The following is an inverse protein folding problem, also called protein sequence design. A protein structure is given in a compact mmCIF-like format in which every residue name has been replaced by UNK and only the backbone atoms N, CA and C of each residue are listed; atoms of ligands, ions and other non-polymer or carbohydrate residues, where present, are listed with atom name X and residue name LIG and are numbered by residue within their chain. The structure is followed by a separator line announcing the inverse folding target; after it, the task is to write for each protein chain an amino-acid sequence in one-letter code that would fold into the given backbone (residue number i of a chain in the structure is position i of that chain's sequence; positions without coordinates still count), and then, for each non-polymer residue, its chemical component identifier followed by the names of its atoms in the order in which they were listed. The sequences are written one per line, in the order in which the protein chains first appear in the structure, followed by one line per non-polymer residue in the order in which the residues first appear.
data_IF_802880999011
#
_entry.id   IF_802880999011
#
_cell.length_a   1.000
_cell.length_b   1.000
_cell.length_c   1.000
_cell.angle_alpha   90.00
_cell.angle_beta   90.00
_cell.angle_gamma   90.00
#
_symmetry.space_group_name_H-M   'P 1'
#
loop_
_entity.id
_entity.type
_entity.pdbx_description
1 polymer ?
#
# COMPACT_ATOMS: atom_id res chain seq x y z
N UNK A 1 14.80 22.07 3.16
CA UNK A 1 14.03 21.13 4.31
C UNK A 1 13.62 19.65 3.92
N UNK A 2 14.37 18.48 4.79
CA UNK A 2 13.96 17.77 4.96
C UNK A 2 12.32 17.77 6.00
N UNK A 3 11.82 16.71 5.31
CA UNK A 3 10.50 16.47 6.21
C UNK A 3 10.49 15.42 7.21
N UNK A 4 10.89 15.60 8.28
CA UNK A 4 11.76 13.90 9.28
C UNK A 4 10.55 13.52 9.53
N UNK A 5 8.97 13.71 9.70
CA UNK A 5 8.14 13.15 9.65
C UNK A 5 7.69 11.70 8.52
N UNK A 6 7.75 12.18 7.23
CA UNK A 6 7.63 11.46 6.37
C UNK A 6 7.84 9.83 5.79
N UNK A 7 6.83 9.63 6.13
CA UNK A 7 6.95 7.48 6.19
C UNK A 7 6.83 7.27 4.62
N UNK A 8 7.54 6.23 4.61
CA UNK A 8 7.62 5.58 2.96
C UNK A 8 7.28 4.19 3.26
N UNK A 9 6.68 3.35 2.38
CA UNK A 9 6.25 2.17 1.84
C UNK A 9 6.98 1.17 1.04
N UNK A 10 7.24 0.16 1.11
CA UNK A 10 7.82 -0.15 -0.22
C UNK A 10 7.35 -1.61 -0.30
N UNK A 11 6.61 -2.39 -1.59
CA UNK A 11 6.01 -3.56 -1.47
C UNK A 11 6.62 -4.21 -2.70
N UNK A 12 6.88 -5.46 -2.53
CA UNK A 12 7.48 -6.82 -3.64
C UNK A 12 6.62 -7.49 -3.22
N UNK A 13 6.06 -8.67 -4.56
CA UNK A 13 5.29 -9.68 -4.31
C UNK A 13 6.34 -10.85 -4.73
N UNK A 14 6.74 -11.78 -3.58
CA UNK A 14 7.77 -12.88 -3.72
C UNK A 14 9.13 -12.49 -3.76
N UNK A 15 9.41 -11.19 -3.26
CA UNK A 15 10.97 -10.77 -3.50
C UNK A 15 12.03 -11.56 -3.21
N UNK A 16 13.22 -11.32 -4.20
CA UNK A 16 14.06 -12.28 -4.36
C UNK A 16 15.62 -11.12 -4.76
N UNK A 17 16.62 -11.71 -4.33
CA UNK A 17 17.78 -10.87 -4.35
C UNK A 17 17.93 -10.97 -6.01
N UNK A 18 18.49 -9.53 -6.64
CA UNK A 18 18.76 -9.35 -7.98
C UNK A 18 17.68 -8.77 -8.48
N UNK A 19 16.24 -8.42 -8.05
CA UNK A 19 15.37 -7.24 -8.35
C UNK A 19 15.69 -5.91 -8.64
N UNK A 20 15.45 -5.47 -9.09
CA UNK A 20 15.61 -3.80 -9.31
C UNK A 20 14.51 -3.19 -8.67
N UNK A 21 14.86 -1.90 -8.50
CA UNK A 21 13.49 -1.15 -8.01
C UNK A 21 12.45 -1.43 -9.05
N UNK A 22 12.37 -1.45 -9.97
CA UNK A 22 11.14 -1.48 -11.04
C UNK A 22 10.20 -2.20 -10.39
N UNK A 23 10.74 -3.53 -9.32
CA UNK A 23 9.96 -4.37 -8.76
C UNK A 23 9.08 -4.33 -7.63
N UNK A 24 9.42 -3.01 -7.17
CA UNK A 24 8.61 -2.22 -5.84
C UNK A 24 7.48 -1.82 -6.30
N UNK A 25 6.59 -1.37 -5.49
CA UNK A 25 5.30 -0.59 -5.41
C UNK A 25 5.98 0.56 -4.20
N UNK A 26 6.08 1.49 -4.25
CA UNK A 26 5.84 2.50 -3.45
C UNK A 26 5.19 3.61 -3.06
N UNK A 27 4.47 3.49 -1.68
CA UNK A 27 4.12 4.58 -0.97
C UNK A 27 4.96 5.55 -0.41
N UNK A 28 4.82 6.84 -0.82
CA UNK A 28 5.96 7.99 0.14
C UNK A 28 5.20 9.39 0.48
N UNK A 29 5.86 9.79 1.38
CA UNK A 29 4.89 11.10 1.69
C UNK A 29 3.95 11.15 2.54
N UNK A 30 4.02 9.91 3.77
CA UNK A 30 2.88 9.50 4.26
C UNK A 30 3.59 10.41 5.65
N UNK A 31 2.25 11.44 5.70
CA UNK A 31 2.57 11.99 6.61
C UNK A 31 1.17 13.18 6.69
N UNK A 32 0.98 14.23 8.13
CA UNK A 32 -0.50 15.44 8.34
C UNK A 32 -0.25 16.11 7.09
N UNK A 33 1.13 16.32 6.53
CA UNK A 33 1.23 17.87 5.37
C UNK A 33 1.54 16.58 4.13
N UNK A 34 0.59 15.64 3.73
CA UNK A 34 1.88 15.16 2.71
C UNK A 34 -0.03 13.96 2.27
N UNK A 35 0.94 12.84 2.16
CA UNK A 35 -0.51 11.70 1.82
C UNK A 35 -1.37 11.16 2.97
N UNK A 36 -2.41 11.44 3.49
CA UNK A 36 -2.87 11.17 4.87
C UNK A 36 -2.70 9.49 5.21
N UNK A 37 -2.78 9.35 6.52
CA UNK A 37 -2.32 7.72 7.18
C UNK A 37 -3.73 6.98 6.07
N UNK A 38 -4.54 7.46 6.13
CA UNK A 38 -6.01 7.00 5.69
C UNK A 38 -6.17 6.36 4.35
N UNK A 39 -5.39 7.43 3.14
CA UNK A 39 -5.48 7.64 1.90
C UNK A 39 -4.30 6.28 1.36
N UNK A 40 -3.77 6.13 2.47
CA UNK A 40 -1.97 5.62 2.23
C UNK A 40 -2.56 3.97 2.81
N UNK A 41 -3.43 4.11 3.74
CA UNK A 41 -3.94 2.64 3.92
C UNK A 41 -4.91 2.09 3.07
N UNK A 42 -5.61 2.88 2.24
CA UNK A 42 -6.08 2.56 1.27
C UNK A 42 -5.62 2.24 0.12
N UNK A 43 -4.35 2.63 -0.20
CA UNK A 43 -3.86 2.32 -1.27
C UNK A 43 -2.66 1.28 -1.07
N UNK A 44 -2.38 1.29 0.15
CA UNK A 44 -1.79 -0.15 0.88
C UNK A 44 -2.73 -1.38 0.19
N UNK A 45 -3.97 -1.02 0.65
CA UNK A 45 -4.67 -2.19 1.08
C UNK A 45 -4.84 -2.78 -0.46
N UNK A 46 -5.33 -2.00 -1.69
CA UNK A 46 -5.79 -1.86 -3.05
C UNK A 46 -3.93 -2.74 -3.47
N UNK A 47 -3.70 -2.30 -3.47
CA UNK A 47 -1.67 -2.90 -3.74
C UNK A 47 -1.32 -4.32 -3.15
N UNK A 48 -1.97 -4.78 -1.74
CA UNK A 48 -1.97 -5.94 -0.91
C UNK A 48 -2.89 -6.86 -2.29
N UNK A 49 -3.86 -7.00 -2.35
CA UNK A 49 -4.95 -7.60 -3.05
C UNK A 49 -4.56 -8.12 -4.14
N UNK A 50 -4.20 -6.96 -4.80
CA UNK A 50 -4.00 -6.78 -6.56
C UNK A 50 -2.18 -7.81 -6.67
N UNK A 51 -1.54 -7.84 -5.75
CA UNK A 51 -0.51 -8.22 -5.78
C UNK A 51 -0.48 -9.76 -5.78
N UNK A 52 -1.23 -10.08 -4.36
CA UNK A 52 -1.34 -11.08 -4.30
C UNK A 52 -2.36 -12.01 -5.31
N UNK A 53 -3.36 -11.27 -5.71
CA UNK A 53 -4.20 -12.24 -6.79
C UNK A 53 -3.81 -12.26 -8.33
N UNK A 54 -2.80 -11.23 -8.67
CA UNK A 54 -2.62 -11.34 -9.79
C UNK A 54 -1.12 -11.89 -9.96
N UNK A 55 -0.39 -11.87 -8.59
CA UNK A 55 1.08 -12.44 -8.51
C UNK A 55 1.97 -11.59 -8.80
N UNK A 56 1.82 -10.22 -9.58
CA UNK A 56 2.63 -9.05 -9.48
C UNK A 56 3.13 -8.10 -8.83
N UNK A 57 3.99 -7.32 -8.53
CA UNK A 57 4.39 -5.93 -7.70
C UNK A 57 4.95 -4.68 -9.37
N UNK A 58 5.39 -3.56 -8.62
CA UNK A 58 5.94 -2.82 -9.07
C UNK A 58 5.47 -1.94 -10.32
N UNK A 59 6.26 -1.97 -11.56
CA UNK A 59 6.06 -0.97 -12.78
C UNK A 59 4.44 -1.62 -13.21
N UNK A 60 4.57 -3.50 -13.13
CA UNK A 60 3.33 -3.96 -13.86
C UNK A 60 2.09 -3.80 -12.72
N UNK A 61 2.14 -3.47 -11.34
CA UNK A 61 1.08 -3.39 -10.82
C UNK A 61 0.62 -1.43 -10.23
N UNK A 62 0.21 -1.01 -11.28
CA UNK A 62 -0.16 0.77 -11.16
C UNK A 62 -1.23 0.45 -10.00
N UNK A 63 -0.89 1.48 -9.27
CA UNK A 63 -2.04 1.63 -8.34
C UNK A 63 -3.51 2.54 -8.80
N UNK A 64 -4.42 1.63 -9.74
CA UNK A 64 -5.57 1.78 -10.55
C UNK A 64 -6.81 2.55 -9.87
N UNK A 65 -6.56 2.51 -8.13
CA UNK A 65 -7.81 2.75 -7.50
C UNK A 65 -7.90 4.56 -7.49
N UNK A 66 -8.65 4.49 -8.66
CA UNK A 66 -9.50 5.82 -8.49
C UNK A 66 -9.62 6.14 -7.08
N UNK A 67 -9.69 6.97 -6.55
CA UNK A 67 -10.24 7.38 -5.64
C UNK A 67 -11.75 6.72 -5.02
N UNK A 68 -11.80 5.88 -4.73
CA UNK A 68 -13.32 5.56 -4.26
C UNK A 68 -14.07 6.88 -3.64
N UNK A 69 -14.85 7.52 -4.54
CA UNK A 69 -15.75 8.42 -3.73
C UNK A 69 -16.39 8.01 -2.77
N UNK A 70 -15.67 8.84 -1.24
CA UNK A 70 -15.93 8.66 -0.12
C UNK A 70 -17.48 8.37 0.42
N UNK A 71 -17.67 7.03 -0.14
CA UNK A 71 -18.77 6.20 1.18
C UNK A 71 -18.66 6.22 2.58
N UNK A 72 -19.17 7.53 3.31
CA UNK A 72 -19.42 7.13 4.59
C UNK A 72 -20.19 5.80 5.07
N UNK A 73 -18.68 4.80 5.22
CA UNK A 73 -19.07 3.94 5.34
C UNK A 73 -19.11 4.04 7.06
N UNK A 74 -20.68 3.51 7.69
CA UNK A 74 -21.15 3.76 9.01
C UNK A 74 -19.89 2.50 9.58
N UNK A 75 -19.74 2.90 11.18
CA UNK A 75 -19.29 1.65 11.97
C UNK A 75 -19.40 0.46 11.35
N UNK A 76 -18.61 -0.53 10.85
CA UNK A 76 -18.57 -1.81 10.37
C UNK A 76 -17.25 -2.47 10.62
N UNK A 77 -17.12 -3.20 11.84
CA UNK A 77 -16.40 -4.06 11.82
C UNK A 77 -14.65 -3.95 11.83
N UNK A 78 -13.85 -3.74 12.90
CA UNK A 78 -12.67 -4.19 12.89
C UNK A 78 -12.00 -5.81 13.33
N UNK A 79 -12.39 -6.50 11.80
CA UNK A 79 -11.69 -8.02 11.93
C UNK A 79 -10.37 -7.54 11.46
N UNK A 80 -9.87 -6.50 12.36
CA UNK A 80 -7.96 -6.62 11.99
C UNK A 80 -7.61 -8.08 12.71
N UNK A 81 -7.73 -9.06 11.05
CA UNK A 81 -6.53 -9.67 10.82
C UNK A 81 -5.33 -9.63 11.12
N UNK A 82 -4.58 -9.80 12.15
CA UNK A 82 -3.21 -9.21 12.54
C UNK A 82 -2.59 -10.46 11.48
N UNK A 83 -1.67 -9.28 10.30
CA UNK A 83 -0.97 -9.44 9.22
C UNK A 83 0.60 -10.42 9.71
N UNK A 84 0.46 -11.48 10.24
CA UNK A 84 0.97 -12.48 10.45
C UNK A 84 0.40 -13.49 9.50
N UNK A 85 1.18 -14.22 8.67
CA UNK A 85 0.92 -15.29 7.59
C UNK A 85 1.20 -16.59 8.12
N UNK A 86 0.43 -17.62 8.52
CA UNK A 86 0.98 -19.07 8.93
C UNK A 86 1.76 -19.49 8.36
N UNK A 87 2.60 -20.06 9.21
CA UNK A 87 3.85 -21.19 8.16
C UNK A 87 2.89 -21.96 7.42
#
# INVERSE_FOLDING_TARGET
MSSPDSLGLYLTYTPRVGFTDAARNCIFNIRGEGLSYAEATNKLGYLLREAFRRKLSGVQLKNEAEQPALLSAGPADVALRTFLLPD
#
